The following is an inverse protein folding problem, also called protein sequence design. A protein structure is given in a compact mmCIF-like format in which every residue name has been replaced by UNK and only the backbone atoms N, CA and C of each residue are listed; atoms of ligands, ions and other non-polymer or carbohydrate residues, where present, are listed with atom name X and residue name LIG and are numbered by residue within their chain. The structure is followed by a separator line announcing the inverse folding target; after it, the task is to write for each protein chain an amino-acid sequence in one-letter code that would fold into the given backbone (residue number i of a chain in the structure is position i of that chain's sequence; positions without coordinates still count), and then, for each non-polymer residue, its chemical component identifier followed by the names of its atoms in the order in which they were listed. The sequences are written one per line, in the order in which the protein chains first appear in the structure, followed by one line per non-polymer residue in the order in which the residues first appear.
data_IF_504697956376
#
_entry.id   IF_504697956376
#
_cell.length_a   1.000
_cell.length_b   1.000
_cell.length_c   1.000
_cell.angle_alpha   90.00
_cell.angle_beta   90.00
_cell.angle_gamma   90.00
#
_symmetry.space_group_name_H-M   'P 1'
#
loop_
_entity.id
_entity.type
_entity.pdbx_description
1 polymer ?
#
# COMPACT_ATOMS: atom_id res chain seq x y z
N UNK A 1 -9.85 -19.53 -8.75
CA UNK A 1 -8.66 -18.46 -8.28
C UNK A 1 -8.15 -17.53 -9.80
N UNK A 2 -7.97 -16.19 -9.48
CA UNK A 2 -7.88 -15.71 -11.04
C UNK A 2 -6.10 -15.68 -11.33
N UNK A 3 -5.82 -15.23 -12.41
CA UNK A 3 -4.63 -14.77 -13.27
C UNK A 3 -4.44 -13.51 -13.26
N UNK A 4 -3.70 -12.81 -12.90
CA UNK A 4 -3.59 -11.40 -13.45
C UNK A 4 -2.37 -11.07 -14.28
N UNK A 5 -2.42 -10.38 -15.19
CA UNK A 5 -1.29 -10.00 -15.61
C UNK A 5 -1.66 -8.04 -16.76
N UNK A 6 -0.42 -7.77 -16.48
CA UNK A 6 -0.02 -6.19 -16.68
C UNK A 6 1.14 -5.88 -17.55
N UNK A 7 1.34 -4.78 -18.15
CA UNK A 7 1.96 -4.83 -18.86
C UNK A 7 3.14 -3.31 -18.08
N UNK A 8 3.93 -2.78 -17.68
CA UNK A 8 4.80 -1.65 -17.32
C UNK A 8 5.98 -1.56 -17.86
N UNK A 9 6.66 -0.43 -17.61
CA UNK A 9 7.82 -0.16 -17.76
C UNK A 9 9.05 -1.16 -16.59
N UNK A 10 9.46 -1.77 -17.38
CA UNK A 10 10.82 -2.35 -16.69
C UNK A 10 11.53 -1.97 -15.40
N UNK A 11 11.87 -2.18 -14.64
CA UNK A 11 12.94 -1.88 -13.77
C UNK A 11 13.73 -2.78 -13.39
N UNK A 12 15.33 -2.79 -12.87
CA UNK A 12 15.83 -3.73 -12.35
C UNK A 12 15.71 -3.07 -10.72
N UNK A 13 16.17 -3.84 -9.76
CA UNK A 13 16.89 -4.16 -8.72
C UNK A 13 18.35 -4.09 -9.08
N UNK A 14 18.71 -3.15 -8.54
CA UNK A 14 20.26 -2.44 -8.58
C UNK A 14 20.91 -2.51 -6.79
N UNK A 15 21.83 -3.71 -6.65
CA UNK A 15 22.68 -3.30 -5.82
C UNK A 15 23.85 -2.59 -5.57
N UNK A 16 24.11 -2.12 -5.32
CA UNK A 16 25.35 -1.08 -5.49
C UNK A 16 25.60 -0.57 -2.95
N UNK A 17 27.25 -1.33 -3.13
CA UNK A 17 27.28 -1.95 -1.65
C UNK A 17 26.35 -2.75 -0.54
N UNK A 18 25.54 -1.82 0.07
CA UNK A 18 24.56 -2.33 0.95
C UNK A 18 23.41 -1.94 0.83
N UNK A 19 22.67 -0.94 -0.44
CA UNK A 19 21.65 -0.29 -1.06
C UNK A 19 20.96 -0.68 -2.12
N UNK A 20 19.42 -1.23 -1.91
CA UNK A 20 18.96 -1.13 -3.55
C UNK A 20 18.36 -0.16 -3.58
N UNK A 21 18.65 0.02 -5.06
CA UNK A 21 18.15 0.83 -5.89
C UNK A 21 16.97 0.62 -7.00
N UNK A 22 16.00 1.62 -7.18
CA UNK A 22 15.47 0.84 -8.36
C UNK A 22 15.75 1.38 -9.64
N UNK A 23 15.99 1.00 -11.15
CA UNK A 23 16.60 1.46 -11.88
C UNK A 23 15.63 1.25 -13.34
N UNK A 24 14.65 2.20 -13.92
CA UNK A 24 14.19 2.51 -14.69
C UNK A 24 14.57 1.93 -16.17
N UNK A 25 14.12 1.03 -16.91
CA UNK A 25 14.76 0.08 -18.02
C UNK A 25 14.66 1.31 -19.28
N UNK A 26 13.86 2.21 -19.46
CA UNK A 26 12.59 2.52 -20.51
C UNK A 26 12.25 1.53 -21.71
N UNK A 27 11.99 0.72 -20.87
CA UNK A 27 11.71 -0.80 -22.13
C UNK A 27 10.63 -1.56 -21.35
N UNK A 28 9.90 -1.87 -22.24
CA UNK A 28 8.07 -2.18 -21.32
C UNK A 28 8.63 -3.86 -20.99
N UNK A 29 7.46 -4.53 -20.05
CA UNK A 29 7.96 -6.25 -19.43
C UNK A 29 6.14 -6.39 -19.25
N UNK A 30 5.64 -7.37 -20.07
CA UNK A 30 4.36 -7.93 -19.24
C UNK A 30 4.98 -8.67 -18.05
N UNK A 31 4.08 -8.28 -17.14
CA UNK A 31 4.12 -9.39 -15.86
C UNK A 31 2.79 -10.24 -15.26
N UNK A 32 3.00 -11.61 -15.26
CA UNK A 32 1.98 -12.78 -15.21
C UNK A 32 2.04 -13.41 -13.47
N UNK A 33 0.82 -13.28 -13.01
CA UNK A 33 0.47 -13.86 -11.80
C UNK A 33 -0.39 -14.95 -11.81
N UNK A 34 0.05 -16.14 -11.27
CA UNK A 34 -1.73 -17.02 -10.88
C UNK A 34 -1.82 -17.02 -9.35
N UNK A 35 -2.79 -17.14 -8.85
CA UNK A 35 -3.44 -17.30 -7.64
C UNK A 35 -3.52 -16.44 -6.93
N UNK A 36 -4.14 -15.19 -7.85
CA UNK A 36 -4.85 -14.17 -7.18
C UNK A 36 -6.08 -13.79 -6.84
N UNK A 37 -6.56 -13.56 -5.45
CA UNK A 37 -7.93 -13.19 -5.73
C UNK A 37 -7.83 -11.65 -5.91
N UNK A 38 -9.69 -11.89 -6.63
CA UNK A 38 -9.90 -10.13 -6.51
C UNK A 38 -11.15 -10.08 -6.52
N UNK A 39 -11.09 -8.47 -6.13
CA UNK A 39 -12.15 -7.70 -5.31
C UNK A 39 -12.72 -6.63 -6.46
N UNK A 40 -13.99 -6.41 -6.41
CA UNK A 40 -14.73 -5.34 -6.83
C UNK A 40 -14.93 -4.37 -5.99
N UNK A 41 -14.82 -3.00 -6.08
CA UNK A 41 -16.13 -2.40 -5.26
C UNK A 41 -16.26 -0.79 -6.39
N UNK A 42 -17.79 -0.49 -6.02
CA UNK A 42 -17.91 0.36 -6.98
C UNK A 42 -17.35 1.73 -6.70
N UNK A 43 -17.63 2.74 -7.62
CA UNK A 43 -16.60 4.06 -7.36
C UNK A 43 -18.07 4.90 -8.04
N UNK A 44 -18.14 6.23 -7.99
CA UNK A 44 -18.46 7.39 -8.10
C UNK A 44 -18.23 7.07 -9.80
N UNK A 45 -19.02 7.49 -10.71
CA UNK A 45 -18.83 8.44 -12.24
C UNK A 45 -19.14 6.46 -12.98
N UNK A 46 -20.06 5.71 -12.87
CA UNK A 46 -19.36 4.37 -13.66
C UNK A 46 -18.04 3.86 -13.64
N UNK A 47 -17.43 4.13 -12.78
CA UNK A 47 -16.29 3.36 -13.02
C UNK A 47 -16.68 2.26 -11.42
N UNK A 48 -15.41 1.26 -11.94
CA UNK A 48 -14.98 0.39 -10.66
C UNK A 48 -13.45 -0.05 -10.26
N UNK A 49 -13.31 -0.13 -9.11
CA UNK A 49 -11.76 0.20 -8.35
C UNK A 49 -11.59 -1.73 -8.40
N UNK A 50 -10.82 -1.98 -8.98
CA UNK A 50 -10.44 -3.91 -9.10
C UNK A 50 -9.13 -3.64 -7.89
N UNK A 51 -9.39 -4.62 -7.24
CA UNK A 51 -7.99 -5.00 -6.17
C UNK A 51 -7.71 -6.32 -6.44
N UNK A 52 -6.78 -6.56 -6.38
CA UNK A 52 -5.90 -7.69 -6.79
C UNK A 52 -5.28 -8.10 -5.65
N UNK A 53 -5.35 -9.19 -5.42
CA UNK A 53 -4.08 -9.40 -3.75
C UNK A 53 -3.59 -11.13 -4.31
N UNK A 54 -2.33 -11.15 -3.78
CA UNK A 54 -1.27 -12.58 -3.87
C UNK A 54 -1.02 -12.49 -2.42
N UNK A 55 -0.79 -13.79 -2.09
CA UNK A 55 -0.47 -14.41 -0.90
C UNK A 55 1.50 -14.01 -1.40
N UNK A 56 1.89 -13.66 -0.03
CA UNK A 56 3.21 -13.93 -0.04
C UNK A 56 3.77 -14.02 1.50
N UNK A 57 4.38 -15.31 1.66
CA UNK A 57 5.21 -15.45 2.75
C UNK A 57 6.39 -16.15 2.74
N UNK A 58 7.11 -15.95 4.06
CA UNK A 58 8.82 -15.42 4.15
C UNK A 58 8.87 -15.69 5.61
N UNK A 59 9.99 -15.69 5.54
CA UNK A 59 10.75 -15.29 7.16
C UNK A 59 11.31 -13.98 7.52
N UNK A 60 10.80 -13.26 8.73
CA UNK A 60 11.16 -12.28 9.66
C UNK A 60 12.73 -12.16 10.27
N UNK A 61 13.45 -11.63 9.54
CA UNK A 61 14.21 -11.29 10.51
C UNK A 61 14.47 -10.76 11.99
N UNK A 62 13.26 -9.68 11.89
CA UNK A 62 13.23 -8.78 12.95
C UNK A 62 11.93 -9.47 13.78
N UNK A 63 10.97 -9.96 13.70
CA UNK A 63 10.01 -11.29 14.61
C UNK A 63 10.57 -12.63 14.53
N UNK A 64 11.80 -13.18 13.85
CA UNK A 64 12.50 -14.42 14.26
C UNK A 64 11.38 -15.86 14.00
N UNK A 65 10.53 -14.92 12.90
CA UNK A 65 9.05 -15.87 12.87
C UNK A 65 9.14 -15.91 11.24
N UNK A 66 8.38 -17.16 10.54
CA UNK A 66 7.87 -17.35 9.62
C UNK A 66 6.36 -16.06 9.32
N UNK A 67 6.27 -15.45 8.12
CA UNK A 67 5.24 -14.47 7.89
C UNK A 67 4.30 -15.06 6.45
N UNK A 68 2.93 -14.59 6.66
CA UNK A 68 1.92 -14.22 5.78
C UNK A 68 1.44 -13.40 5.40
N UNK A 69 1.69 -12.46 4.41
CA UNK A 69 1.00 -11.39 3.79
C UNK A 69 0.18 -11.54 2.69
N UNK A 70 -0.38 -10.55 2.54
CA UNK A 70 -1.04 -10.08 1.15
C UNK A 70 -0.08 -8.87 0.26
N UNK A 71 0.21 -9.43 -1.02
CA UNK A 71 1.06 -7.78 -1.77
C UNK A 71 -0.81 -7.88 -2.62
N UNK A 72 -0.57 -6.16 -2.47
CA UNK A 72 -2.30 -5.61 -2.87
C UNK A 72 -1.90 -4.73 -4.20
N UNK A 73 -2.31 -5.35 -5.54
CA UNK A 73 -2.71 -3.74 -6.44
C UNK A 73 -3.84 -3.72 -6.47
N UNK A 74 -4.36 -2.17 -6.89
CA UNK A 74 -5.48 -1.60 -6.83
C UNK A 74 -5.39 -0.78 -8.31
N UNK A 75 -6.47 -0.88 -8.93
CA UNK A 75 -6.73 -0.20 -10.20
C UNK A 75 -8.53 0.86 -10.66
N UNK A 76 -8.36 1.19 -11.36
CA UNK A 76 -9.92 2.03 -11.62
C UNK A 76 -10.00 1.73 -12.84
N UNK A 77 -10.72 0.83 -13.27
CA UNK A 77 -11.10 0.57 -14.84
C UNK A 77 -12.90 1.40 -15.20
N UNK A 78 -12.58 2.34 -15.98
CA UNK A 78 -13.43 3.19 -16.98
C UNK A 78 -14.13 1.80 -17.93
N UNK A 79 -13.09 1.18 -18.47
CA UNK A 79 -13.55 0.31 -19.50
C UNK A 79 -13.38 -1.20 -19.27
N UNK A 80 -14.12 -2.16 -20.20
CA UNK A 80 -13.05 -3.28 -20.23
C UNK A 80 -14.05 -4.08 -21.35
N UNK A 81 -13.32 -5.30 -21.60
CA UNK A 81 -14.30 -6.01 -22.33
C UNK A 81 -13.61 -7.74 -22.72
N UNK A 82 -14.35 -8.47 -22.75
CA UNK A 82 -14.71 -9.76 -22.41
C UNK A 82 -13.76 -10.40 -23.64
N UNK A 83 -12.45 -11.14 -23.82
CA UNK A 83 -12.44 -11.62 -24.94
C UNK A 83 -12.13 -13.00 -24.71
N UNK A 84 -12.64 -14.49 -25.76
CA UNK A 84 -12.65 -15.23 -25.66
C UNK A 84 -11.43 -15.93 -26.55
N UNK A 85 -10.55 -17.43 -25.83
CA UNK A 85 -9.58 -17.33 -26.57
C UNK A 85 -9.64 -18.86 -26.24
N UNK A 86 -10.41 -19.61 -27.50
CA UNK A 86 -10.14 -20.92 -27.05
C UNK A 86 -11.02 -20.93 -25.87
N UNK A 87 -10.93 -21.72 -25.27
CA UNK A 87 -11.95 -22.35 -24.28
C UNK A 87 -11.97 -21.16 -22.99
N UNK A 88 -10.69 -20.46 -22.62
CA UNK A 88 -11.07 -19.56 -22.08
C UNK A 88 -11.51 -17.89 -21.80
N UNK A 89 -12.13 -17.46 -20.91
CA UNK A 89 -12.80 -16.33 -21.19
C UNK A 89 -11.46 -15.34 -20.44
N UNK A 90 -11.50 -13.79 -21.24
CA UNK A 90 -10.30 -12.90 -20.83
C UNK A 90 -11.00 -11.96 -20.29
N UNK A 91 -11.03 -11.13 -19.42
CA UNK A 91 -11.23 -9.51 -18.57
C UNK A 91 -10.56 -8.58 -19.45
N UNK A 92 -10.44 -8.07 -20.42
CA UNK A 92 -9.19 -6.85 -20.64
C UNK A 92 -9.52 -5.52 -19.92
N UNK A 93 -8.93 -5.08 -19.19
CA UNK A 93 -9.30 -3.93 -18.61
C UNK A 93 -8.47 -2.35 -19.72
N UNK A 94 -8.96 -1.35 -20.21
CA UNK A 94 -8.34 -0.11 -20.22
C UNK A 94 -8.79 0.70 -19.49
N UNK A 95 -7.51 1.28 -19.01
CA UNK A 95 -6.96 2.29 -18.13
C UNK A 95 -6.66 3.63 -18.76
N UNK A 96 -7.07 4.50 -17.84
CA UNK A 96 -7.18 5.98 -17.95
C UNK A 96 -5.20 6.16 -17.86
N UNK A 97 -4.51 6.54 -19.30
CA UNK A 97 -3.42 7.25 -18.99
C UNK A 97 -2.94 8.73 -18.82
N UNK A 98 -2.03 8.50 -17.56
CA UNK A 98 -1.60 10.25 -16.90
C UNK A 98 -1.35 10.98 -18.19
N UNK A 99 -0.87 11.82 -18.00
CA UNK A 99 0.22 12.54 -19.28
C UNK A 99 1.52 12.90 -18.15
N UNK A 100 1.23 12.73 -17.17
CA UNK A 100 2.24 13.07 -15.97
C UNK A 100 3.20 11.69 -16.20
N UNK A 101 4.91 12.02 -16.41
CA UNK A 101 5.75 10.95 -17.19
C UNK A 101 6.51 10.43 -15.22
N UNK A 102 5.65 11.08 -14.62
CA UNK A 102 6.33 10.40 -13.07
C UNK A 102 4.99 9.39 -12.87
N UNK A 103 4.01 9.00 -13.24
CA UNK A 103 2.96 8.69 -12.68
C UNK A 103 3.05 7.79 -14.03
N UNK A 104 3.49 6.68 -13.85
CA UNK A 104 3.26 5.12 -14.70
C UNK A 104 1.76 4.72 -14.79
N UNK A 105 1.14 4.72 -15.39
CA UNK A 105 0.15 3.82 -15.57
C UNK A 105 0.23 2.16 -16.12
N UNK A 106 -0.71 1.37 -15.34
CA UNK A 106 -0.70 0.04 -16.22
C UNK A 106 -1.35 -0.40 -17.37
N UNK A 107 -0.74 -0.83 -18.39
CA UNK A 107 -0.77 -1.07 -19.94
C UNK A 107 -1.09 -2.56 -19.76
N UNK A 108 -2.29 -2.92 -20.77
CA UNK A 108 -2.86 -4.46 -21.45
C UNK A 108 -3.16 -5.02 -20.05
N UNK A 109 -3.82 -4.63 -19.11
CA UNK A 109 -4.29 -5.26 -17.88
C UNK A 109 -5.58 -6.23 -18.54
N UNK A 110 -5.31 -7.80 -17.56
CA UNK A 110 -5.82 -8.98 -18.03
C UNK A 110 -6.09 -9.58 -16.58
N UNK A 111 -7.26 -9.91 -16.13
CA UNK A 111 -7.41 -11.11 -15.27
C UNK A 111 -8.37 -12.01 -16.05
N UNK A 112 -8.45 -13.29 -16.01
CA UNK A 112 -9.08 -14.53 -16.16
C UNK A 112 -8.76 -15.49 -14.70
N UNK A 113 -9.77 -16.92 -15.07
CA UNK A 113 -9.25 -17.75 -14.47
C UNK A 113 -9.19 -19.20 -15.74
N UNK A 114 -8.96 -20.33 -14.99
CA UNK A 114 -8.83 -21.68 -15.66
C UNK A 114 -9.92 -21.85 -15.38
N UNK A 115 -10.92 -21.95 -14.56
CA UNK A 115 -12.61 -21.58 -14.70
C UNK A 115 -13.43 -20.36 -15.59
N UNK A 116 -13.83 -20.91 -16.51
CA UNK A 116 -14.35 -20.00 -17.20
C UNK A 116 -15.89 -18.97 -17.10
N UNK A 117 -16.55 -19.98 -15.61
CA UNK A 117 -17.66 -19.27 -15.02
C UNK A 117 -17.19 -18.57 -14.10
N UNK A 118 -15.67 -18.40 -13.22
CA UNK A 118 -15.47 -17.55 -12.07
C UNK A 118 -15.22 -16.33 -13.30
N UNK A 119 -14.88 -16.40 -14.43
CA UNK A 119 -14.45 -15.28 -15.09
C UNK A 119 -15.67 -14.57 -15.54
N UNK A 120 -16.83 -15.38 -15.98
CA UNK A 120 -18.28 -14.37 -16.12
C UNK A 120 -18.88 -13.82 -15.13
N UNK A 121 -18.08 -14.55 -13.59
CA UNK A 121 -19.34 -14.01 -12.84
C UNK A 121 -18.11 -12.84 -12.21
N UNK A 122 -17.03 -12.72 -12.61
CA UNK A 122 -15.70 -11.76 -12.08
C UNK A 122 -16.47 -10.61 -13.17
N UNK A 123 -16.97 -10.88 -13.96
CA UNK A 123 -16.94 -10.05 -15.50
C UNK A 123 -18.54 -9.32 -14.99
N UNK A 124 -19.41 -10.17 -14.63
CA UNK A 124 -20.87 -9.55 -14.14
C UNK A 124 -20.58 -8.80 -12.87
N UNK A 125 -20.22 -9.52 -11.81
CA UNK A 125 -19.87 -8.23 -10.87
C UNK A 125 -19.07 -6.65 -10.85
N UNK A 126 -18.67 -6.89 -11.93
CA UNK A 126 -18.01 -6.14 -12.05
C UNK A 126 -19.10 -5.04 -12.62
N UNK A 127 -19.38 -5.10 -13.89
CA UNK A 127 -20.48 -4.66 -14.87
C UNK A 127 -21.76 -3.86 -13.14
N UNK A 128 -21.71 -4.95 -12.36
CA UNK A 128 -23.07 -4.12 -11.35
C UNK A 128 -22.52 -3.55 -10.63
N UNK A 129 -21.63 -3.89 -10.07
CA UNK A 129 -20.60 -2.27 -9.23
C UNK A 129 -20.21 -1.51 -10.25
N UNK A 130 -20.29 -0.81 -11.07
CA UNK A 130 -19.84 0.41 -11.54
C UNK A 130 -20.96 1.34 -11.97
N UNK A 131 -22.55 0.44 -11.96
CA UNK A 131 -23.54 0.98 -11.85
C UNK A 131 -24.44 1.49 -10.30
N UNK A 132 -23.47 0.68 -9.96
CA UNK A 132 -23.72 0.73 -8.18
C UNK A 132 -23.42 1.86 -6.76
N UNK A 133 -23.87 2.65 -7.13
CA UNK A 133 -23.44 4.05 -6.00
C UNK A 133 -23.13 3.47 -4.90
N UNK A 134 -22.40 2.53 -4.64
CA UNK A 134 -22.12 1.89 -3.31
C UNK A 134 -21.19 2.64 -2.89
N UNK A 135 -21.51 3.55 -1.21
CA UNK A 135 -20.62 4.03 -0.58
C UNK A 135 -19.77 3.21 0.51
N UNK A 136 -19.37 1.91 -0.24
CA UNK A 136 -18.68 0.77 0.50
C UNK A 136 -17.48 1.23 0.47
N UNK A 137 -16.60 1.96 1.12
CA UNK A 137 -15.00 2.23 0.86
C UNK A 137 -14.22 1.02 1.35
N UNK A 138 -14.79 0.12 1.88
CA UNK A 138 -14.37 -1.10 2.30
C UNK A 138 -13.59 -1.93 1.94
N UNK A 139 -12.46 -2.43 1.44
CA UNK A 139 -11.57 -3.16 1.16
C UNK A 139 -11.50 -4.55 1.92
N UNK A 140 -12.28 -4.92 2.51
CA UNK A 140 -12.08 -6.43 3.31
C UNK A 140 -11.39 -7.29 2.47
N UNK A 141 -10.58 -8.32 3.31
CA UNK A 141 -10.02 -9.48 2.59
C UNK A 141 -10.89 -10.58 3.36
N UNK A 142 -11.08 -11.76 2.47
CA UNK A 142 -12.08 -13.12 3.44
C UNK A 142 -11.08 -13.48 4.67
N UNK A 143 -11.75 -14.16 5.52
CA UNK A 143 -10.79 -15.12 6.49
C UNK A 143 -10.05 -14.21 7.89
N UNK A 144 -10.33 -12.88 7.95
CA UNK A 144 -9.89 -12.20 9.13
C UNK A 144 -10.63 -12.27 10.19
N UNK A 145 -10.36 -12.18 11.21
CA UNK A 145 -11.55 -11.68 12.86
C UNK A 145 -11.50 -10.62 12.25
N UNK A 146 -12.92 -10.08 13.07
CA UNK A 146 -13.23 -9.11 13.52
C UNK A 146 -12.68 -8.06 14.38
N UNK A 147 -11.88 -7.72 14.00
CA UNK A 147 -11.48 -6.62 15.06
C UNK A 147 -12.53 -5.02 15.49
N UNK A 148 -12.55 -4.79 16.53
CA UNK A 148 -13.51 -4.15 17.29
C UNK A 148 -12.68 -2.40 17.12
N UNK A 149 -11.21 -2.65 17.48
CA UNK A 149 -10.26 -1.58 17.91
C UNK A 149 -10.14 -0.54 16.90
N UNK A 150 -10.23 0.85 17.09
CA UNK A 150 -9.34 1.49 16.12
C UNK A 150 -8.19 1.04 15.54
N UNK A 151 -7.66 0.06 13.83
CA UNK A 151 -6.29 -0.20 13.71
C UNK A 151 -6.22 0.33 12.19
N UNK A 152 -5.22 1.28 12.05
CA UNK A 152 -5.73 1.69 10.82
C UNK A 152 -4.55 0.04 9.95
N UNK A 153 -4.87 0.18 8.70
CA UNK A 153 -4.28 -0.90 7.84
C UNK A 153 -3.43 -0.05 6.59
N UNK A 154 -2.11 -0.66 6.61
CA UNK A 154 -1.01 0.41 6.16
C UNK A 154 -0.85 -0.69 4.66
N UNK A 155 -0.62 0.31 3.92
CA UNK A 155 0.07 0.06 2.45
C UNK A 155 1.22 0.79 2.23
N UNK A 156 2.38 -0.33 1.63
CA UNK A 156 3.53 0.09 1.52
C UNK A 156 4.05 -0.44 0.17
N UNK A 157 4.51 0.78 -0.94
CA UNK A 157 4.73 -0.50 -1.97
C UNK A 157 5.87 -1.51 -1.51
N UNK A 158 6.07 -2.41 -2.30
CA UNK A 158 6.77 -3.42 -2.12
C UNK A 158 8.30 -3.57 -2.16
N UNK A 159 8.67 -2.70 -3.10
CA UNK A 159 9.89 -2.41 -3.25
C UNK A 159 10.79 -0.87 -2.85
N UNK A 160 9.77 -0.52 -1.58
CA UNK A 160 10.08 0.09 -0.56
C UNK A 160 10.22 -0.32 1.01
N UNK A 161 9.50 -1.57 1.06
CA UNK A 161 9.63 -2.53 1.98
C UNK A 161 10.62 -3.16 2.30
N UNK A 162 11.86 -3.16 1.42
CA UNK A 162 12.96 -3.87 1.16
C UNK A 162 13.84 -3.66 2.03
N UNK A 163 14.10 -2.17 2.65
CA UNK A 163 15.58 -1.77 3.31
C UNK A 163 14.58 -1.12 4.26
N UNK A 164 12.93 0.02 3.96
CA UNK A 164 12.41 1.12 4.66
C UNK A 164 11.27 -0.33 5.82
N UNK A 165 11.31 -1.51 5.47
CA UNK A 165 9.66 -2.02 6.36
C UNK A 165 9.49 -2.04 7.45
N UNK A 166 7.71 -1.29 7.43
CA UNK A 166 7.45 -1.31 8.82
C UNK A 166 7.72 -2.21 9.81
N UNK A 167 7.93 -1.95 10.68
CA UNK A 167 8.06 -2.67 12.22
C UNK A 167 7.09 -2.93 12.96
N UNK A 168 6.66 -1.61 13.69
CA UNK A 168 5.52 -1.17 14.62
C UNK A 168 4.48 -0.35 14.29
N UNK A 169 3.38 -0.72 15.02
CA UNK A 169 2.55 0.14 14.38
C UNK A 169 2.05 0.46 16.21
N UNK A 170 1.95 1.49 16.51
CA UNK A 170 1.41 1.80 17.71
C UNK A 170 0.36 3.08 17.58
N UNK A 171 -0.67 2.61 18.63
CA UNK A 171 -1.71 3.53 18.56
C UNK A 171 -2.56 3.46 20.17
N UNK A 172 -2.40 4.95 20.27
CA UNK A 172 -2.55 5.32 21.78
C UNK A 172 -3.88 6.71 21.61
N UNK A 173 -4.94 6.08 22.55
CA UNK A 173 -6.12 6.81 22.31
C UNK A 173 -5.77 7.96 23.23
N UNK A 174 -6.48 9.71 23.06
CA UNK A 174 -5.65 10.87 23.93
C UNK A 174 -7.47 10.90 24.72
N UNK A 175 -7.12 11.52 25.26
CA UNK A 175 -8.78 12.25 25.68
C UNK A 175 -9.40 12.85 25.32
N UNK A 176 -8.59 13.40 24.28
CA UNK A 176 -9.95 14.00 23.28
C UNK A 176 -10.87 13.18 22.49
N UNK A 177 -10.74 11.71 22.62
CA UNK A 177 -11.28 10.88 21.93
C UNK A 177 -10.57 10.81 20.21
N UNK A 178 -9.38 12.08 20.44
CA UNK A 178 -8.33 11.38 18.89
C UNK A 178 -7.69 9.96 19.55
N UNK A 179 -7.31 9.40 18.54
CA UNK A 179 -6.51 8.45 18.14
C UNK A 179 -5.06 8.46 17.71
N UNK A 180 -3.77 8.99 18.56
CA UNK A 180 -2.24 9.02 17.73
C UNK A 180 -1.90 7.69 17.75
N UNK A 181 -1.52 7.73 16.43
CA UNK A 181 -1.10 6.66 15.11
C UNK A 181 0.23 6.91 14.58
N UNK A 182 1.09 6.07 15.31
CA UNK A 182 2.95 6.02 14.95
C UNK A 182 3.24 4.60 14.30
N UNK A 183 4.22 5.01 13.28
CA UNK A 183 4.31 3.77 12.59
C UNK A 183 6.18 3.94 12.69
N UNK A 184 6.63 2.56 13.13
CA UNK A 184 7.85 2.49 13.04
C UNK A 184 9.04 2.22 12.16
N UNK A 185 9.47 2.70 11.15
CA UNK A 185 10.19 2.11 10.18
C UNK A 185 11.58 1.82 10.30
N UNK A 186 11.86 0.51 9.98
CA UNK A 186 13.29 0.05 10.07
C UNK A 186 14.38 0.97 10.03
N UNK A 187 14.40 1.45 8.87
CA UNK A 187 15.16 2.65 8.16
C UNK A 187 14.76 4.06 7.95
N UNK A 188 15.11 4.75 7.52
CA UNK A 188 14.50 6.00 6.30
C UNK A 188 15.71 6.22 4.99
N UNK A 189 15.41 5.68 3.67
CA UNK A 189 16.55 5.04 2.60
C UNK A 189 15.94 6.66 1.42
N UNK A 190 17.02 7.33 1.49
CA UNK A 190 16.21 8.61 0.30
C UNK A 190 16.83 8.02 -1.09
N UNK A 191 15.73 7.86 -1.81
CA UNK A 191 16.15 7.28 -3.37
C UNK A 191 16.97 8.11 -4.09
N UNK A 192 16.73 9.48 -4.22
CA UNK A 192 17.13 10.36 -5.14
C UNK A 192 18.46 11.51 -4.69
N UNK A 193 18.60 11.40 -3.10
CA UNK A 193 19.50 12.09 -2.20
C UNK A 193 19.86 11.46 -1.71
N UNK A 194 21.07 10.19 -2.13
CA UNK A 194 21.54 9.17 -1.60
C UNK A 194 22.62 9.37 -0.74
N UNK A 195 23.41 10.54 -1.31
CA UNK A 195 23.90 10.82 -0.40
C UNK A 195 23.97 11.66 1.28
N UNK A 196 22.91 12.38 1.02
CA UNK A 196 22.45 13.36 2.30
C UNK A 196 21.91 11.88 3.36
N UNK A 197 21.43 11.07 3.14
CA UNK A 197 20.94 9.65 3.88
C UNK A 197 22.16 9.59 5.04
N UNK A 198 23.31 9.58 4.26
CA UNK A 198 24.46 9.30 5.42
C UNK A 198 24.60 10.45 6.60
N UNK A 199 24.37 11.42 6.45
CA UNK A 199 24.21 12.55 7.38
C UNK A 199 22.89 12.89 8.10
N UNK A 200 21.49 12.31 7.23
CA UNK A 200 20.60 11.87 7.53
C UNK A 200 20.38 11.62 9.27
N UNK A 201 20.76 9.30 8.72
CA UNK A 201 20.95 8.74 9.73
C UNK A 201 21.58 9.07 11.09
N UNK A 202 23.26 9.84 10.23
CA UNK A 202 23.97 10.49 11.57
C UNK A 202 23.48 11.88 12.74
N UNK A 203 22.84 12.56 11.89
CA UNK A 203 21.93 13.44 12.62
C UNK A 203 21.24 12.88 13.54
N UNK A 204 20.44 11.92 13.11
CA UNK A 204 19.39 10.88 13.91
C UNK A 204 20.32 9.68 14.88
N UNK A 205 21.20 9.77 14.69
CA UNK A 205 21.82 8.61 15.78
C UNK A 205 22.72 10.04 17.01
N UNK A 206 23.12 10.99 16.58
CA UNK A 206 23.44 12.03 17.56
C UNK A 206 22.04 12.77 17.86
N UNK A 207 21.47 13.30 17.27
CA UNK A 207 20.15 13.75 17.76
C UNK A 207 19.14 13.61 18.72
N UNK A 208 19.11 12.09 18.35
CA UNK A 208 18.01 11.23 18.87
C UNK A 208 18.11 9.47 18.98
N UNK A 209 19.56 9.38 18.93
CA UNK A 209 19.87 8.14 19.60
C UNK A 209 19.34 7.32 19.15
N UNK A 210 18.76 7.21 18.14
CA UNK A 210 17.92 6.19 16.74
C UNK A 210 18.17 6.47 15.67
N UNK A 211 18.47 4.90 14.81
CA UNK A 211 18.69 5.03 13.44
C UNK A 211 17.03 4.57 12.82
N UNK A 212 16.48 3.80 13.63
CA UNK A 212 14.55 4.02 13.19
C UNK A 212 14.25 5.04 12.48
N UNK A 213 12.71 4.95 11.81
CA UNK A 213 11.97 6.56 11.37
C UNK A 213 10.36 6.21 12.42
N UNK A 214 10.51 7.39 12.59
CA UNK A 214 8.88 7.18 13.36
C UNK A 214 8.24 8.38 12.78
N UNK A 215 7.04 7.49 12.07
CA UNK A 215 6.08 8.62 11.43
C UNK A 215 4.84 8.57 12.61
N UNK A 216 3.71 10.15 12.90
CA UNK A 216 3.09 10.20 13.25
C UNK A 216 1.73 10.83 13.25
N UNK A 217 0.45 10.82 13.08
CA UNK A 217 -0.69 10.86 12.57
C UNK A 217 -1.52 11.35 13.27
N UNK A 218 -2.62 12.02 13.00
CA UNK A 218 -3.83 11.81 14.21
C UNK A 218 -4.83 11.35 13.59
N UNK A 219 -6.38 10.76 14.00
CA UNK A 219 -7.39 9.83 13.44
C UNK A 219 -8.50 10.46 14.47
N UNK A 220 -9.63 10.78 14.12
CA UNK A 220 -10.72 10.91 14.74
C UNK A 220 -11.45 11.57 13.59
N UNK A 221 -13.25 10.82 14.41
CA UNK A 221 -14.52 11.11 13.64
C UNK A 221 -14.15 10.82 11.99
N UNK A 222 -13.54 9.88 11.57
CA UNK A 222 -13.48 9.45 10.52
C UNK A 222 -12.25 10.18 9.10
N UNK A 223 -11.60 11.48 10.01
CA UNK A 223 -10.65 12.37 9.45
C UNK A 223 -9.16 11.48 9.72
N UNK A 224 -8.58 12.14 8.89
CA UNK A 224 -6.68 12.03 9.18
C UNK A 224 -6.53 13.25 9.63
N UNK A 225 -5.31 13.42 10.69
CA UNK A 225 -4.80 14.57 10.64
C UNK A 225 -3.38 14.48 10.31
N UNK A 226 -2.21 14.52 9.22
CA UNK A 226 -1.26 14.77 8.69
C UNK A 226 -0.72 15.84 9.44
N UNK A 227 0.55 15.73 10.78
CA UNK A 227 1.36 17.23 11.17
C UNK A 227 2.64 16.57 10.25
N UNK A 228 3.13 17.40 9.29
CA UNK A 228 4.46 17.27 8.47
C UNK A 228 4.67 16.32 7.65
N UNK A 229 3.71 15.30 7.11
CA UNK A 229 3.93 14.09 6.79
C UNK A 229 2.88 13.57 5.40
N UNK A 230 2.04 14.54 5.30
CA UNK A 230 0.85 14.32 3.75
C UNK A 230 2.07 14.08 2.59
N UNK A 231 1.61 12.96 1.43
CA UNK A 231 2.48 13.44 0.53
C UNK A 231 2.14 14.14 -0.66
N UNK A 232 0.68 14.50 -0.64
CA UNK A 232 -0.01 14.86 -1.53
C UNK A 232 -0.11 14.05 -2.58
N UNK A 233 0.49 14.37 -4.01
CA UNK A 233 0.58 14.03 -4.72
C UNK A 233 1.81 13.26 -5.40
N UNK A 234 2.59 13.26 -4.43
CA UNK A 234 4.24 12.61 -4.51
C UNK A 234 4.65 11.14 -4.32
N UNK A 235 5.29 10.66 -5.48
CA UNK A 235 5.36 9.10 -5.14
C UNK A 235 6.61 8.72 -4.33
N UNK A 236 7.19 7.68 -4.88
CA UNK A 236 8.22 7.03 -4.11
C UNK A 236 9.21 7.47 -4.31
N UNK A 237 9.39 8.48 -5.32
CA UNK A 237 10.80 8.89 -6.33
C UNK A 237 10.72 10.40 -5.70
N UNK A 238 9.88 10.80 -4.91
CA UNK A 238 10.00 12.29 -4.49
C UNK A 238 10.10 12.25 -2.87
N UNK A 239 11.82 12.47 -2.81
CA UNK A 239 12.09 12.30 -1.17
C UNK A 239 12.03 13.45 -0.12
N UNK A 240 11.37 14.02 -0.74
CA UNK A 240 11.61 15.88 -0.18
C UNK A 240 10.39 16.54 0.49
N UNK A 241 9.32 15.44 0.57
CA UNK A 241 7.86 15.68 0.40
C UNK A 241 7.48 15.61 2.09
N UNK A 242 7.05 16.89 2.93
CA UNK A 242 6.30 17.02 4.40
C UNK A 242 5.37 17.88 4.22
N UNK A 243 4.22 17.80 4.19
CA UNK A 243 3.01 18.82 3.77
C UNK A 243 2.09 18.42 5.11
N UNK A 244 1.31 19.39 5.68
CA UNK A 244 0.59 19.49 6.88
C UNK A 244 -0.98 18.99 5.74
N UNK A 245 -1.80 18.81 6.33
CA UNK A 245 -3.44 18.27 5.55
C UNK A 245 -4.27 17.81 7.11
N UNK A 246 -5.29 17.85 7.07
CA UNK A 246 -6.55 17.14 7.42
C UNK A 246 -7.04 16.37 6.01
N UNK A 247 -7.81 15.07 6.30
CA UNK A 247 -8.51 14.77 5.26
C UNK A 247 -9.93 13.59 5.47
N UNK A 248 -10.52 13.45 5.29
CA UNK A 248 -11.31 12.14 5.03
C UNK A 248 -10.62 10.97 5.06
N UNK A 249 -10.85 10.11 5.74
CA UNK A 249 -10.31 8.72 5.35
C UNK A 249 -10.79 8.10 4.39
N UNK A 250 -10.02 7.86 2.96
CA UNK A 250 -10.69 7.71 1.74
C UNK A 250 -11.37 6.67 1.76
N UNK A 251 -10.85 5.01 1.99
CA UNK A 251 -10.75 3.83 2.43
C UNK A 251 -10.70 3.25 3.85
N UNK A 252 -11.66 2.06 3.80
CA UNK A 252 -11.61 1.32 5.00
C UNK A 252 -11.42 -0.19 4.85
N UNK A 253 -11.15 -0.75 6.30
CA UNK A 253 -10.66 -2.29 5.67
C UNK A 253 -11.70 -3.03 6.81
N UNK A 254 -12.63 -4.06 6.07
CA UNK A 254 -13.39 -4.82 7.42
C UNK A 254 -14.71 -3.58 7.64
N UNK A 255 -14.26 -2.69 8.35
CA UNK A 255 -15.04 -1.27 8.87
C UNK A 255 -14.91 -0.15 8.54
N UNK A 256 -15.15 0.33 9.30
CA UNK A 256 -15.21 2.27 9.64
C UNK A 256 -13.83 2.33 10.85
N UNK A 257 -13.70 1.44 11.41
CA UNK A 257 -12.40 1.21 12.56
C UNK A 257 -11.14 0.95 12.03
N UNK A 258 -11.29 0.66 10.66
CA UNK A 258 -10.01 0.29 10.08
C UNK A 258 -9.27 1.32 9.07
N UNK A 259 -9.17 2.45 9.20
CA UNK A 259 -9.20 3.37 8.25
C UNK A 259 -7.95 3.36 7.17
N UNK A 260 -7.86 3.01 6.25
CA UNK A 260 -6.81 2.39 5.24
C UNK A 260 -5.61 3.88 4.93
N UNK A 261 -4.46 3.78 4.71
CA UNK A 261 -3.23 4.50 4.50
C UNK A 261 -2.50 3.73 3.65
N UNK A 262 -1.78 5.00 2.77
CA UNK A 262 -0.52 4.68 1.89
C UNK A 262 0.34 5.61 2.17
N UNK A 263 2.02 4.64 2.41
CA UNK A 263 2.96 5.18 2.54
C UNK A 263 3.39 5.25 0.96
N UNK A 264 3.54 6.47 0.54
CA UNK A 264 3.48 7.10 -0.73
C UNK A 264 4.83 7.11 -1.34
N UNK A 265 6.13 7.65 -0.24
CA UNK A 265 7.44 8.06 -0.66
C UNK A 265 8.69 7.18 0.22
N UNK A 266 9.75 7.78 -0.09
CA UNK A 266 10.80 6.67 0.30
C UNK A 266 10.97 7.30 2.14
N UNK A 267 10.45 8.54 1.64
CA UNK A 267 10.99 9.16 3.30
C UNK A 267 9.43 9.44 3.85
N UNK A 268 8.66 7.95 3.81
CA UNK A 268 7.36 7.84 4.53
C UNK A 268 5.99 8.56 4.28
N UNK A 269 6.03 9.81 3.73
CA UNK A 269 4.88 10.53 3.64
C UNK A 269 4.22 9.31 3.34
N UNK A 270 2.99 9.95 3.93
CA UNK A 270 1.66 9.32 3.55
C UNK A 270 0.39 9.72 3.20
N UNK A 271 -0.82 9.31 3.13
CA UNK A 271 -2.26 9.53 2.18
C UNK A 271 -3.14 8.48 2.74
N UNK A 272 -4.31 8.81 2.58
CA UNK A 272 -5.74 8.46 2.37
C UNK A 272 -5.66 7.53 0.86
N UNK A 273 -4.63 8.14 -0.19
CA UNK A 273 -4.80 7.49 -1.37
C UNK A 273 -3.64 6.72 -2.03
N UNK A 274 -3.36 6.24 -2.93
CA UNK A 274 -2.38 5.63 -3.23
C UNK A 274 -1.93 6.59 -4.89
N UNK A 275 -0.52 6.67 -4.91
CA UNK A 275 0.52 7.65 -5.46
C UNK A 275 1.11 6.24 -6.43
N UNK A 276 1.05 5.59 -6.23
CA UNK A 276 2.03 4.39 -6.88
C UNK A 276 1.71 2.79 -7.20
N UNK A 277 0.18 3.60 -7.55
CA UNK A 277 -0.98 2.44 -8.22
C UNK A 277 0.08 1.70 -9.30
N UNK A 278 0.91 1.68 -9.57
CA UNK A 278 1.62 0.55 -10.40
C UNK A 278 2.50 -0.50 -9.90
N UNK A 279 2.43 0.05 -8.39
CA UNK A 279 3.33 -0.87 -7.61
C UNK A 279 2.89 -2.02 -6.85
N UNK A 280 3.06 -3.31 -7.36
CA UNK A 280 2.58 -4.10 -5.62
C UNK A 280 2.95 -3.35 -3.69
N UNK A 281 1.66 -3.75 -3.41
CA UNK A 281 2.35 -3.81 -1.95
C UNK A 281 2.38 -4.58 -1.16
N UNK A 282 2.63 -4.32 0.48
CA UNK A 282 2.65 -4.87 1.45
C UNK A 282 1.21 -4.15 1.82
N UNK A 283 0.53 -5.30 2.17
CA UNK A 283 -0.66 -5.18 3.01
C UNK A 283 -0.74 -5.82 4.54
N UNK A 284 -0.35 -4.87 5.45
CA UNK A 284 0.18 -4.37 6.88
C UNK A 284 -1.22 -4.56 7.94
N UNK A 285 -2.01 -5.83 7.73
CA UNK A 285 -2.89 -5.82 8.98
C UNK A 285 -2.47 -6.04 10.33
N UNK A 286 -2.80 -5.26 11.55
CA UNK A 286 -1.65 -5.48 12.35
C UNK A 286 -2.65 -6.35 13.37
N UNK A 287 -3.66 -7.11 13.25
CA UNK A 287 -4.28 -7.60 14.22
C UNK A 287 -4.20 -9.05 13.57
N UNK A 288 -3.37 -9.55 12.35
CA UNK A 288 -3.50 -10.34 11.56
C UNK A 288 -2.23 -11.53 12.43
N UNK A 289 -2.47 -11.98 12.85
CA UNK A 289 -1.19 -13.47 13.49
C UNK A 289 -0.18 -13.63 12.69
N UNK A 290 -0.38 -13.53 11.55
CA UNK A 290 0.74 -14.24 10.37
C UNK A 290 1.86 -12.95 10.38
N UNK A 291 1.40 -11.74 10.49
CA UNK A 291 2.15 -10.21 9.98
C UNK A 291 3.62 -9.96 10.52
N UNK A 292 4.36 -9.34 9.99
CA UNK A 292 5.73 -9.42 10.43
C UNK A 292 5.86 -8.64 11.39
N UNK A 293 5.04 -7.46 11.55
CA UNK A 293 5.10 -6.27 12.63
C UNK A 293 4.69 -6.34 13.91
N UNK A 294 4.58 -5.50 14.80
CA UNK A 294 4.35 -5.31 16.24
C UNK A 294 3.17 -4.50 16.21
N UNK A 295 2.14 -4.73 17.45
CA UNK A 295 1.07 -4.12 17.20
C UNK A 295 1.35 -3.62 18.94
N UNK A 296 1.36 -1.75 19.15
CA UNK A 296 1.51 -1.46 20.62
C UNK A 296 0.30 -0.04 20.70
N UNK A 297 1.10 0.65 22.05
CA UNK A 297 0.33 1.12 22.62
C UNK A 297 0.57 2.57 23.13
N UNK A 298 2.34 2.68 22.93
CA UNK A 298 2.95 3.61 23.33
C UNK A 298 2.54 5.02 22.28
N UNK A 299 3.07 6.20 23.15
CA UNK A 299 2.74 7.55 22.33
C UNK A 299 4.22 7.66 21.48
N UNK A 300 4.27 8.38 20.67
CA UNK A 300 5.75 8.68 20.54
C UNK A 300 6.52 8.97 21.06
N UNK A 301 6.72 9.76 22.16
CA UNK A 301 7.76 10.00 23.04
C UNK A 301 8.26 8.88 24.12
N UNK A 302 7.22 8.16 24.12
CA UNK A 302 7.63 6.66 24.63
C UNK A 302 8.79 5.93 23.89
N UNK A 303 7.91 5.58 22.71
CA UNK A 303 8.67 5.02 21.45
C UNK A 303 10.10 5.67 21.21
N UNK A 304 10.12 6.76 21.30
CA UNK A 304 10.89 7.30 21.03
C UNK A 304 12.43 6.62 22.28
N UNK A 305 12.23 7.26 23.59
CA UNK A 305 12.92 6.85 24.45
C UNK A 305 13.03 5.51 24.09
N UNK A 306 11.87 4.62 24.43
CA UNK A 306 12.57 3.15 24.06
C UNK A 306 13.76 2.54 22.68
N UNK A 307 13.62 3.57 22.18
CA UNK A 307 14.79 3.25 20.87
C UNK A 307 16.17 4.06 21.21
N UNK A 308 16.08 4.84 22.01
CA UNK A 308 17.52 5.52 22.58
C UNK A 308 18.45 4.66 22.70
N UNK A 309 19.22 4.26 21.84
CA UNK A 309 20.15 3.31 22.61
C UNK A 309 21.67 3.73 23.50
#
# INVERSE_FOLDING_TARGET
MFHFSYVQEAYDEVKESRRYYLSWKNKEKAWSYSDCKVKVIGMDDNKARIIVRRKKSGYSKFMESDFEVNLMMGFVASNMRKHTVGYKDIIIFDLEQTKDKHHRELKDVKIWSDDVHETEDLYNTILQERGNNTNTKIIESDHLERNNSVVPVIYQPKIDAWENFLREIHIHKKDDGSFEMSLVFQDEVLRKHGILDGIYRYIRLLKYKRTMDIETFSFKDNQFFFGNIYSGKSNLFEDTVHNEMDLPAKYYFQDTNHPVIFVNTSNHALAPHDNNHDLWKWEYVPWSGTIPIKLGTMTRDEIEKSLER
#
